data_IF_698603813047
#
_entry.id   IF_698603813047
#
_cell.length_a   1.000
_cell.length_b   1.000
_cell.length_c   1.000
_cell.angle_alpha   90.00
_cell.angle_beta   90.00
_cell.angle_gamma   90.00
#
_symmetry.space_group_name_H-M   'P 1'
#
loop_
_entity.id
_entity.type
_entity.pdbx_description
1 polymer ?
#
# COMPACT_ATOMS: atom_id res chain seq x y z
N UNK A 1 -7.80 23.82 16.64
CA UNK A 1 -7.34 22.89 16.57
C UNK A 1 -6.56 22.55 15.74
N UNK A 2 -4.95 22.35 15.70
CA UNK A 2 -4.11 22.35 15.48
C UNK A 2 -3.60 20.95 14.47
N UNK A 3 -3.66 20.62 13.15
CA UNK A 3 -3.77 19.18 12.50
C UNK A 3 -1.96 19.21 12.39
N UNK A 4 -0.98 17.96 11.95
CA UNK A 4 -0.38 17.97 11.69
C UNK A 4 -0.49 16.91 10.24
N UNK A 5 0.17 17.41 8.83
CA UNK A 5 -0.01 16.59 7.97
C UNK A 5 0.53 14.86 8.16
N UNK A 6 -0.03 14.34 7.65
CA UNK A 6 0.26 12.76 7.33
C UNK A 6 0.18 11.98 6.32
N UNK A 7 1.19 10.87 6.20
CA UNK A 7 0.97 9.77 4.80
C UNK A 7 1.65 8.60 5.21
N UNK A 8 1.10 7.74 5.22
CA UNK A 8 1.47 6.12 4.92
C UNK A 8 1.77 5.80 3.52
N UNK A 9 3.59 5.54 2.94
CA UNK A 9 3.60 5.05 1.76
C UNK A 9 4.56 3.94 2.02
N UNK A 10 3.42 3.01 0.44
CA UNK A 10 3.87 1.67 0.28
C UNK A 10 5.25 1.82 -0.36
N UNK A 11 6.36 1.08 0.19
CA UNK A 11 7.89 1.27 -0.19
C UNK A 11 8.09 -0.22 -0.32
N UNK A 12 9.63 -0.21 -1.05
CA UNK A 12 10.66 -1.13 -1.09
C UNK A 12 11.74 -0.41 -0.71
N UNK A 13 12.97 -1.27 0.05
CA UNK A 13 14.27 -1.50 -0.12
C UNK A 13 14.56 -2.78 -0.56
N UNK A 14 16.00 -2.88 -1.63
CA UNK A 14 16.67 -3.97 -1.92
C UNK A 14 17.54 -4.20 -0.97
N UNK A 15 17.63 -5.58 -0.55
CA UNK A 15 18.19 -6.37 0.53
C UNK A 15 19.03 -7.49 0.21
N UNK A 16 20.05 -7.83 -0.33
CA UNK A 16 20.85 -9.12 -0.99
C UNK A 16 19.99 -9.45 -1.90
N UNK A 17 20.08 -8.19 -3.06
CA UNK A 17 19.15 -8.93 -4.27
C UNK A 17 17.26 -9.06 -4.11
N UNK A 18 17.16 -9.36 -2.90
CA UNK A 18 15.76 -9.25 -2.68
C UNK A 18 14.83 -8.08 -2.07
N UNK A 19 13.59 -8.41 -2.80
CA UNK A 19 12.96 -6.51 -2.98
C UNK A 19 12.00 -6.86 -1.75
N UNK A 20 12.59 -6.03 -0.41
CA UNK A 20 11.74 -5.96 0.62
C UNK A 20 10.93 -4.92 0.54
N UNK A 21 9.47 -5.47 0.97
CA UNK A 21 8.76 -4.57 1.21
C UNK A 21 8.35 -3.69 3.00
N UNK A 22 8.22 -2.35 2.99
CA UNK A 22 8.08 -1.67 4.36
C UNK A 22 7.20 -0.54 3.70
N UNK A 23 6.90 -0.15 5.10
CA UNK A 23 5.71 1.05 4.24
C UNK A 23 6.86 2.51 5.59
N UNK A 24 6.15 3.33 5.11
CA UNK A 24 7.02 4.88 5.64
C UNK A 24 5.76 6.03 5.47
N UNK A 25 6.30 6.32 6.86
CA UNK A 25 5.39 7.04 7.53
C UNK A 25 6.46 8.96 6.52
N UNK A 26 5.29 9.96 6.56
CA UNK A 26 5.87 10.85 6.50
C UNK A 26 4.55 11.99 7.36
N UNK A 27 5.34 12.98 7.92
CA UNK A 27 4.97 13.51 8.69
C UNK A 27 5.22 15.30 8.64
N UNK A 28 4.17 16.50 9.04
CA UNK A 28 4.45 18.14 9.07
C UNK A 28 5.05 18.17 7.75
N UNK A 29 5.13 17.79 6.67
CA UNK A 29 5.66 18.34 5.00
C UNK A 29 4.55 19.21 4.72
N UNK A 30 4.88 19.96 3.73
CA UNK A 30 4.83 20.94 3.31
C UNK A 30 3.46 20.22 2.01
N UNK A 31 2.09 20.47 2.18
CA UNK A 31 1.34 19.97 1.29
C UNK A 31 1.31 20.41 0.00
N UNK A 32 2.09 21.60 -0.40
CA UNK A 32 2.07 22.23 -1.26
C UNK A 32 3.47 22.10 -2.61
N UNK A 33 4.29 21.33 -1.43
CA UNK A 33 5.69 20.85 -2.28
C UNK A 33 5.60 19.91 -3.36
N UNK A 34 6.13 20.60 -4.82
CA UNK A 34 5.81 19.79 -5.80
C UNK A 34 6.30 18.34 -5.96
N UNK A 35 7.21 17.95 -5.51
CA UNK A 35 8.10 16.68 -5.72
C UNK A 35 7.12 15.97 -4.92
N UNK A 36 6.69 16.34 -3.67
CA UNK A 36 5.28 15.51 -3.03
C UNK A 36 4.59 15.35 -3.83
N UNK A 37 3.57 16.33 -4.31
CA UNK A 37 2.41 16.06 -4.80
C UNK A 37 3.16 15.33 -5.94
N UNK A 38 3.93 15.38 -6.78
CA UNK A 38 4.36 14.49 -7.92
C UNK A 38 4.56 13.01 -7.43
N UNK A 39 4.86 12.87 -6.22
CA UNK A 39 5.15 11.32 -5.32
C UNK A 39 3.49 11.12 -5.46
N UNK A 40 2.79 11.23 -4.72
CA UNK A 40 1.24 11.35 -4.98
C UNK A 40 0.78 10.93 -5.83
N UNK A 41 1.04 11.48 -6.98
CA UNK A 41 0.51 11.47 -8.23
C UNK A 41 0.35 9.98 -8.85
N UNK A 42 2.16 10.02 -8.41
CA UNK A 42 2.28 8.46 -8.93
C UNK A 42 1.99 7.47 -8.48
N UNK A 43 1.90 7.78 -7.34
CA UNK A 43 1.43 6.63 -6.39
C UNK A 43 0.02 6.38 -6.80
N UNK A 44 -0.99 7.48 -6.83
CA UNK A 44 -2.49 7.22 -7.05
C UNK A 44 -2.18 6.18 -8.42
N UNK A 45 -1.75 7.03 -9.48
CA UNK A 45 -1.79 6.22 -10.74
C UNK A 45 -1.28 5.00 -10.90
N UNK A 46 -0.11 4.70 -9.89
CA UNK A 46 0.22 3.21 -9.97
C UNK A 46 -0.99 2.22 -9.12
N UNK A 47 -1.64 2.75 -8.10
CA UNK A 47 -2.72 1.79 -7.38
C UNK A 47 -3.73 1.86 -8.61
N UNK A 48 -4.05 3.00 -9.36
CA UNK A 48 -5.43 2.64 -10.00
C UNK A 48 -5.05 1.63 -11.59
N UNK A 49 -3.80 1.74 -11.70
CA UNK A 49 -3.57 0.58 -12.40
C UNK A 49 -3.24 -0.57 -12.57
N UNK A 50 -3.27 -1.05 -11.20
CA UNK A 50 -3.27 -2.03 -10.22
C UNK A 50 -4.59 -2.72 -10.35
N UNK A 51 -5.30 -1.51 -9.60
CA UNK A 51 -7.16 -2.32 -9.46
C UNK A 51 -7.45 -2.72 -11.00
N UNK A 52 -7.27 -1.66 -11.71
CA UNK A 52 -8.08 -2.06 -13.15
C UNK A 52 -7.32 -3.58 -13.56
N UNK A 53 -6.41 -3.99 -13.41
CA UNK A 53 -5.92 -5.47 -13.60
C UNK A 53 -6.13 -6.57 -12.86
N UNK A 54 -6.71 -5.98 -11.17
CA UNK A 54 -7.17 -7.22 -10.65
C UNK A 54 -8.47 -7.37 -10.62
N UNK A 55 -9.10 -6.05 -11.28
CA UNK A 55 -10.79 -6.04 -12.02
C UNK A 55 -11.09 -6.70 -13.09
N UNK A 56 -9.94 -6.29 -14.13
CA UNK A 56 -9.49 -7.38 -15.58
C UNK A 56 -9.29 -9.14 -15.02
N UNK A 57 -8.73 -9.04 -14.35
CA UNK A 57 -8.68 -10.72 -13.84
C UNK A 57 -9.99 -11.13 -13.17
N UNK A 58 -10.72 -10.49 -12.13
CA UNK A 58 -11.78 -10.71 -11.53
C UNK A 58 -12.98 -11.01 -12.66
N UNK A 59 -13.33 -10.19 -13.64
CA UNK A 59 -13.57 -9.95 -14.97
C UNK A 59 -13.70 -11.41 -15.16
N UNK A 60 -12.38 -12.02 -16.03
CA UNK A 60 -11.81 -12.99 -16.71
C UNK A 60 -12.42 -14.41 -16.04
N UNK A 61 -12.35 -14.53 -14.73
CA UNK A 61 -12.31 -15.90 -13.65
C UNK A 61 -13.97 -15.81 -12.73
N UNK A 62 -14.18 -14.58 -12.78
CA UNK A 62 -15.92 -14.57 -12.70
C UNK A 62 -16.57 -14.64 -13.56
N UNK A 63 -17.40 -15.72 -14.00
CA UNK A 63 -18.58 -15.81 -15.11
C UNK A 63 -19.55 -14.52 -14.25
N UNK A 64 -20.38 -14.03 -15.34
CA UNK A 64 -21.66 -13.43 -14.98
C UNK A 64 -21.61 -12.34 -14.09
N UNK A 65 -20.29 -11.86 -13.60
CA UNK A 65 -20.73 -10.67 -12.37
C UNK A 65 -21.13 -9.53 -13.29
N UNK A 66 -22.31 -8.97 -12.95
CA UNK A 66 -22.85 -7.80 -13.64
C UNK A 66 -21.50 -6.66 -13.59
N UNK A 67 -21.88 -5.77 -14.90
CA UNK A 67 -20.91 -4.74 -15.34
C UNK A 67 -21.16 -3.46 -13.96
N UNK A 68 -22.83 -3.52 -14.26
CA UNK A 68 -23.16 -2.11 -13.50
C UNK A 68 -22.30 -2.35 -11.65
N UNK A 69 -22.20 -3.86 -10.95
CA UNK A 69 -21.79 -3.87 -9.67
C UNK A 69 -19.79 -3.66 -9.84
N UNK A 70 -19.60 -3.95 -10.73
CA UNK A 70 -18.25 -3.05 -10.78
C UNK A 70 -17.73 -2.09 -11.14
N UNK A 71 -18.96 -1.14 -11.69
CA UNK A 71 -18.55 0.01 -11.97
C UNK A 71 -18.53 0.62 -10.84
N UNK A 72 -19.18 0.16 -9.94
CA UNK A 72 -19.32 0.92 -8.78
C UNK A 72 -18.21 1.02 -7.61
N UNK A 73 -16.87 0.24 -8.31
CA UNK A 73 -16.09 0.23 -7.32
C UNK A 73 -14.82 0.93 -7.85
N UNK A 74 -14.50 2.28 -6.99
CA UNK A 74 -14.08 3.24 -7.21
C UNK A 74 -12.76 3.78 -6.87
N UNK A 75 -12.13 3.02 -8.14
CA UNK A 75 -10.50 2.49 -8.28
C UNK A 75 -9.77 3.66 -7.64
N UNK A 76 -9.88 4.94 -7.49
CA UNK A 76 -9.33 5.67 -7.00
C UNK A 76 -9.17 5.95 -5.31
N UNK A 77 -9.77 5.08 -4.70
CA UNK A 77 -10.33 5.66 -3.24
C UNK A 77 -9.18 4.50 -2.74
N UNK A 78 -8.44 5.17 -1.62
CA UNK A 78 -7.43 4.60 -0.73
C UNK A 78 -8.01 3.08 0.30
N UNK A 79 -8.44 2.15 -0.90
CA UNK A 79 -8.86 0.96 0.03
C UNK A 79 -8.35 -0.63 -0.71
N UNK A 80 -8.36 -0.98 0.39
CA UNK A 80 -8.16 -2.59 -0.45
C UNK A 80 -9.26 -2.89 -1.32
N UNK A 81 -8.69 -3.14 -2.79
CA UNK A 81 -9.37 -3.58 -3.73
C UNK A 81 -10.39 -4.80 -3.49
N UNK A 82 -10.11 -5.76 -2.70
CA UNK A 82 -10.59 -7.67 -2.29
C UNK A 82 -11.78 -6.76 -1.40
N UNK A 83 -12.21 -5.79 -0.54
CA UNK A 83 -12.76 -5.45 0.11
C UNK A 83 -14.19 -4.67 -0.49
N UNK A 84 -13.28 -4.00 -1.17
CA UNK A 84 -14.46 -3.24 -1.90
C UNK A 84 -15.06 -4.20 -3.27
N UNK A 85 -14.48 -4.82 -3.71
CA UNK A 85 -15.40 -6.17 -4.18
C UNK A 85 -16.52 -6.67 -3.68
N UNK A 86 -15.80 -7.45 -2.49
CA UNK A 86 -16.70 -8.30 -1.36
C UNK A 86 -17.69 -7.19 -1.47
N UNK A 87 -17.73 -6.57 -0.55
CA UNK A 87 -18.96 -5.50 -0.38
C UNK A 87 -19.57 -5.05 -1.69
N UNK A 88 -18.94 -4.88 -2.92
CA UNK A 88 -20.27 -5.36 -4.19
C UNK A 88 -20.75 -6.45 -4.03
N UNK A 89 -20.98 -7.42 -4.13
CA UNK A 89 -20.80 -8.92 -4.05
C UNK A 89 -22.23 -8.88 -2.78
N UNK A 90 -21.56 -8.99 -2.00
CA UNK A 90 -22.77 -8.58 -0.09
C UNK A 90 -23.96 -7.13 -0.68
N UNK A 91 -24.03 -6.26 -1.24
CA UNK A 91 -24.90 -5.28 -2.06
C UNK A 91 -25.87 -5.85 -2.70
N UNK A 92 -25.28 -7.31 -4.14
CA UNK A 92 -26.13 -7.31 -4.72
C UNK A 92 -26.51 -8.83 -4.67
N UNK A 93 -26.50 -9.31 -3.54
CA UNK A 93 -27.45 -10.65 -3.03
C UNK A 93 -26.70 -11.63 -2.95
N UNK A 94 -25.14 -11.55 -3.18
CA UNK A 94 -24.82 -12.80 -4.09
C UNK A 94 -24.37 -14.20 -3.25
N UNK A 95 -24.58 -15.40 -2.75
CA UNK A 95 -24.68 -16.34 -1.72
C UNK A 95 -23.30 -16.29 -1.62
N UNK A 96 -23.36 -16.55 0.12
CA UNK A 96 -21.84 -16.55 1.26
C UNK A 96 -21.23 -17.65 0.58
N UNK A 97 -21.24 -18.57 -0.16
CA UNK A 97 -20.43 -19.72 -0.86
C UNK A 97 -19.85 -18.53 -2.20
N UNK A 98 -19.93 -17.98 -2.55
CA UNK A 98 -19.68 -17.29 -3.81
C UNK A 98 -19.40 -15.88 -3.24
N UNK A 99 -19.41 -15.19 -2.22
CA UNK A 99 -17.70 -14.45 -1.29
C UNK A 99 -17.36 -15.21 -0.77
N UNK A 100 -17.36 -16.14 0.02
CA UNK A 100 -16.39 -16.93 0.87
C UNK A 100 -14.92 -17.36 -0.76
N UNK A 101 -15.60 -18.19 -1.34
CA UNK A 101 -14.46 -18.26 -2.63
C UNK A 101 -13.82 -16.80 -2.78
N UNK A 102 -14.35 -15.68 -3.15
CA UNK A 102 -13.32 -14.68 -3.68
C UNK A 102 -12.76 -14.02 -2.25
N UNK A 103 -13.13 -13.99 -1.10
CA UNK A 103 -12.77 -13.77 0.12
C UNK A 103 -11.21 -14.74 0.57
N UNK A 104 -11.15 -15.89 0.01
CA UNK A 104 -10.62 -17.12 0.31
C UNK A 104 -9.48 -16.74 -1.53
N UNK A 105 -9.71 -16.46 -2.25
CA UNK A 105 -9.21 -16.12 -3.89
C UNK A 105 -8.15 -15.12 -3.36
N UNK A 106 -8.66 -14.06 -2.86
CA UNK A 106 -8.07 -12.60 -2.74
C UNK A 106 -6.73 -13.37 -1.66
N UNK A 107 -7.61 -13.76 -0.54
CA UNK A 107 -6.32 -14.03 0.56
C UNK A 107 -4.95 -14.82 0.15
N UNK A 108 -5.11 -15.63 -0.85
CA UNK A 108 -4.07 -17.16 -1.03
C UNK A 108 -3.52 -16.18 -2.42
N UNK A 109 -4.10 -15.57 -3.25
CA UNK A 109 -3.37 -14.80 -4.58
C UNK A 109 -2.80 -13.37 -4.23
N UNK A 110 -3.25 -13.26 -2.94
CA UNK A 110 -2.80 -11.43 -2.59
C UNK A 110 -1.47 -11.26 -3.45
N UNK A 111 -0.44 -11.81 -3.29
CA UNK A 111 1.37 -11.84 -3.41
C UNK A 111 1.06 -11.94 -5.41
N UNK A 112 0.20 -12.60 -5.52
CA UNK A 112 0.61 -13.03 -7.31
C UNK A 112 -0.14 -12.03 -7.86
N UNK A 113 -1.24 -11.63 -7.70
CA UNK A 113 -1.64 -10.05 -8.23
C UNK A 113 -1.63 -8.53 -7.31
N UNK A 114 -0.63 -8.39 -6.47
CA UNK A 114 -0.81 -7.45 -5.82
C UNK A 114 0.13 -6.37 -7.10
N UNK A 115 -0.50 -5.69 -6.55
CA UNK A 115 -0.11 -4.77 -7.83
C UNK A 115 1.42 -4.19 -7.51
N UNK A 116 2.25 -3.96 -8.20
CA UNK A 116 3.46 -3.40 -8.18
C UNK A 116 3.25 -2.02 -8.01
N UNK A 117 3.01 -1.09 -6.80
CA UNK A 117 3.12 -0.01 -6.46
C UNK A 117 3.37 0.75 -5.72
N UNK A 118 4.73 -0.29 -4.80
CA UNK A 118 5.28 0.58 -3.72
C UNK A 118 6.50 1.50 -4.88
N UNK A 119 7.10 2.42 -4.10
CA UNK A 119 8.12 3.14 -4.61
C UNK A 119 9.22 2.62 -3.83
N UNK A 120 10.44 3.36 -4.34
CA UNK A 120 11.47 2.93 -3.94
C UNK A 120 11.88 3.99 -2.82
N UNK A 121 11.67 3.31 -1.95
CA UNK A 121 12.44 4.34 -0.30
C UNK A 121 12.97 5.31 -0.33
N UNK A 122 14.38 5.52 -1.38
CA UNK A 122 14.83 7.03 -1.50
C UNK A 122 14.39 7.87 -1.94
N UNK A 123 13.21 7.73 -3.05
CA UNK A 123 12.21 8.36 -3.43
C UNK A 123 11.40 8.95 -2.36
N UNK A 124 11.43 8.06 -1.64
CA UNK A 124 10.11 8.76 -0.25
C UNK A 124 10.76 9.75 0.28
N UNK A 125 11.80 9.18 0.89
CA UNK A 125 12.71 10.03 1.55
C UNK A 125 12.85 11.36 1.18
N UNK A 126 13.64 11.40 0.21
CA UNK A 126 14.04 12.86 -0.55
C UNK A 126 12.51 13.68 -0.81
N UNK A 127 11.56 13.02 -0.92
CA UNK A 127 10.42 13.62 -1.64
C UNK A 127 9.66 14.21 0.02
N UNK A 128 9.49 13.47 0.66
CA UNK A 128 9.24 13.62 2.31
C UNK A 128 10.20 15.38 2.97
N UNK A 129 11.42 14.70 3.04
CA UNK A 129 12.67 16.08 3.11
C UNK A 129 12.42 17.18 2.16
N UNK A 130 12.65 17.10 1.24
CA UNK A 130 11.96 18.50 0.52
C UNK A 130 11.05 18.97 0.50
N UNK A 131 9.81 18.58 1.33
CA UNK A 131 8.70 19.00 1.95
C UNK A 131 8.65 19.50 3.32
N UNK A 132 10.38 19.49 3.39
CA UNK A 132 10.20 19.47 5.47
C UNK A 132 9.84 18.92 6.29
N UNK A 133 9.82 17.59 5.99
CA UNK A 133 9.05 17.02 6.47
C UNK A 133 9.86 15.95 7.35
N UNK A 134 9.18 14.96 7.99
CA UNK A 134 9.75 13.65 9.13
C UNK A 134 9.26 12.61 8.21
N UNK A 135 10.37 12.06 7.95
CA UNK A 135 10.41 10.09 7.99
C UNK A 135 10.63 9.20 8.78
N UNK A 136 9.53 8.58 9.00
CA UNK A 136 9.66 7.31 10.01
C UNK A 136 9.05 5.78 9.31
N UNK A 137 9.84 4.79 9.79
CA UNK A 137 9.52 3.60 9.41
C UNK A 137 8.45 2.99 10.26
N UNK A 138 7.84 2.61 9.60
CA UNK A 138 6.19 1.95 10.09
C UNK A 138 6.39 0.43 10.98
N UNK A 139 5.81 0.45 11.75
CA UNK A 139 5.86 -1.15 12.36
C UNK A 139 6.49 -2.03 11.81
N UNK A 140 8.07 -1.81 11.96
CA UNK A 140 9.01 -3.02 11.55
C UNK A 140 9.36 -4.43 12.11
N UNK A 141 8.26 -4.68 13.32
CA UNK A 141 8.16 -5.87 13.60
C UNK A 141 7.11 -6.64 12.94
N UNK A 142 6.06 -5.97 12.00
CA UNK A 142 5.00 -6.76 10.91
C UNK A 142 5.41 -7.14 9.89
N UNK A 143 7.11 -7.17 9.44
CA UNK A 143 7.03 -7.64 8.29
C UNK A 143 7.68 -8.80 8.10
N UNK A 144 7.35 -9.96 9.34
CA UNK A 144 7.71 -11.24 9.29
C UNK A 144 9.28 -11.28 9.13
N UNK A 145 10.11 -10.43 9.37
CA UNK A 145 11.80 -10.89 8.95
C UNK A 145 12.25 -11.31 10.42
N UNK A 146 13.58 -11.72 10.31
CA UNK A 146 14.31 -12.15 11.28
C UNK A 146 15.17 -10.79 11.95
N UNK A 147 15.04 -11.05 13.05
CA UNK A 147 16.03 -9.74 14.10
C UNK A 147 17.43 -8.63 13.21
N UNK A 148 18.35 -10.25 12.37
CA UNK A 148 19.19 -9.89 11.48
C UNK A 148 18.12 -9.30 10.48
N UNK A 149 17.74 -9.44 9.74
CA UNK A 149 17.15 -8.62 8.69
C UNK A 149 16.26 -7.30 8.78
N UNK A 150 15.68 -7.06 9.82
CA UNK A 150 15.36 -6.09 10.59
C UNK A 150 16.91 -5.09 11.17
N UNK A 151 17.56 -5.57 11.71
CA UNK A 151 18.54 -4.40 12.17
C UNK A 151 18.94 -4.12 10.82
N UNK A 152 19.25 -5.22 10.02
CA UNK A 152 20.06 -4.42 8.36
C UNK A 152 19.35 -3.39 8.00
N UNK A 153 18.16 -3.56 7.68
CA UNK A 153 16.73 -2.39 6.92
C UNK A 153 16.97 -1.28 7.69
N UNK A 154 16.74 -1.54 9.12
CA UNK A 154 17.16 -0.30 10.04
C UNK A 154 18.51 0.75 9.93
N UNK A 155 19.72 -0.33 10.16
CA UNK A 155 21.03 0.74 9.79
C UNK A 155 20.80 1.10 7.76
N UNK A 156 20.26 0.40 7.37
CA UNK A 156 20.33 1.15 5.55
C UNK A 156 19.49 2.17 5.62
N UNK A 157 18.23 1.88 5.83
CA UNK A 157 17.46 3.10 6.15
C UNK A 157 17.59 4.41 7.05
N UNK A 158 18.94 3.95 7.92
CA UNK A 158 19.46 5.27 8.51
C UNK A 158 20.35 6.02 8.16
N UNK A 159 21.25 4.78 6.92
CA UNK A 159 22.09 5.62 5.96
C UNK A 159 21.41 6.13 5.03
N UNK A 160 20.31 6.18 4.45
CA UNK A 160 19.08 7.13 3.67
C UNK A 160 18.97 8.12 4.15
N UNK A 161 18.77 8.36 5.58
CA UNK A 161 18.31 9.47 6.35
C UNK A 161 16.88 9.33 6.93
N UNK A 162 16.34 8.01 7.41
CA UNK A 162 15.04 8.50 8.10
C UNK A 162 15.34 8.82 9.73
N UNK A 163 14.30 9.52 9.70
CA UNK A 163 14.30 10.29 11.04
C UNK A 163 13.84 9.30 12.16
N UNK A 164 13.30 8.57 12.39
CA UNK A 164 12.88 8.08 13.35
C UNK A 164 12.39 6.39 12.71
N UNK A 165 11.86 5.64 14.23
CA UNK A 165 11.09 4.54 14.04
C UNK A 165 10.13 4.01 14.51
N UNK A 166 8.66 3.18 14.40
CA UNK A 166 8.05 3.40 15.01
C UNK A 166 7.67 2.06 15.63
N UNK A 167 7.67 2.61 17.49
CA UNK A 167 8.35 1.46 18.47
C UNK A 167 7.55 0.90 19.28
N UNK A 168 6.31 1.42 19.40
CA UNK A 168 4.34 0.75 19.83
C UNK A 168 4.11 0.52 18.61
N UNK A 169 3.64 -0.59 18.57
CA UNK A 169 1.91 -0.66 17.69
C UNK A 169 1.52 -1.88 18.96
N UNK A 170 -0.18 -1.95 18.45
CA UNK A 170 -0.99 -2.16 18.73
C UNK A 170 -1.07 -3.90 18.71
N UNK A 171 -0.61 -4.50 18.07
CA UNK A 171 -0.98 -5.44 17.26
C UNK A 171 0.44 -6.65 17.56
N UNK A 172 1.14 -6.13 18.35
CA UNK A 172 2.30 -7.48 18.35
C UNK A 172 2.08 -8.02 19.63
#
# INVERSE_FOLDING_TARGET
MHGIAGVEFSSYIMLNNKKIKLHILGYGFDENNIKMLNLLQEMKEKRVAAHIKLLNFAKMKLLNLPEESLSRINMERYCWFDREFIKCLEQDNYSMDVINYYRDYFKNNRFSYGPDYDLEVQRVIDAIHSADGFVVLAHPMAYKLTRDEVTNIISKLSDLGIDGIEVYQSDC
#
